data_IF_965320973806
#
_entry.id   IF_965320973806
#
_cell.length_a   1.000
_cell.length_b   1.000
_cell.length_c   1.000
_cell.angle_alpha   90.00
_cell.angle_beta   90.00
_cell.angle_gamma   90.00
#
_symmetry.space_group_name_H-M   'P 1'
#
loop_
_entity.id
_entity.type
_entity.pdbx_description
1 polymer ?
#
# COMPACT_ATOMS: atom_id res chain seq x y z
N UNK A 1 -0.43 12.56 -25.07
CA UNK A 1 0.29 11.48 -24.76
C UNK A 1 -0.27 10.33 -23.81
N UNK A 2 -0.37 9.04 -23.96
CA UNK A 2 -0.99 8.18 -23.27
C UNK A 2 -0.42 8.31 -21.77
N UNK A 3 -1.03 8.25 -20.73
CA UNK A 3 -0.60 8.38 -19.49
C UNK A 3 -0.24 6.77 -18.99
N UNK A 4 0.45 6.09 -19.14
CA UNK A 4 0.60 4.68 -18.84
C UNK A 4 0.37 3.71 -20.33
N UNK A 5 1.22 3.57 -21.15
CA UNK A 5 0.92 2.11 -22.13
C UNK A 5 1.65 1.34 -21.34
N UNK A 6 1.31 0.80 -19.78
CA UNK A 6 1.57 -0.63 -19.36
C UNK A 6 0.39 -1.17 -19.01
N UNK A 7 -0.09 -2.13 -19.41
CA UNK A 7 -0.86 -3.06 -19.44
C UNK A 7 -0.66 -3.74 -17.76
N UNK A 8 -1.60 -3.94 -17.06
CA UNK A 8 -1.05 -4.29 -15.67
C UNK A 8 -0.79 -5.34 -15.92
N UNK A 9 0.49 -6.13 -16.04
CA UNK A 9 1.44 -7.32 -15.74
C UNK A 9 0.85 -7.43 -14.70
N UNK A 10 1.04 -9.06 -14.42
CA UNK A 10 0.92 -9.46 -12.99
C UNK A 10 1.97 -9.64 -12.14
N UNK A 11 2.28 -8.28 -11.48
CA UNK A 11 3.64 -7.63 -10.27
C UNK A 11 3.96 -8.88 -9.71
N UNK A 12 4.97 -9.17 -9.05
CA UNK A 12 5.24 -10.24 -8.52
C UNK A 12 5.19 -9.28 -6.91
N UNK A 13 4.50 -10.18 -5.68
CA UNK A 13 4.70 -9.84 -4.59
C UNK A 13 6.11 -10.52 -3.62
N UNK A 14 7.07 -9.60 -3.54
CA UNK A 14 8.05 -10.40 -2.73
C UNK A 14 7.92 -10.26 -1.38
N UNK A 15 8.38 -11.49 -0.92
CA UNK A 15 8.61 -11.86 0.87
C UNK A 15 9.50 -12.12 0.78
N UNK A 16 10.10 -12.06 2.48
CA UNK A 16 11.93 -12.21 2.78
C UNK A 16 11.57 -14.14 2.53
N UNK A 17 12.72 -14.32 2.00
CA UNK A 17 13.42 -15.75 1.50
C UNK A 17 13.73 -16.54 2.57
N UNK A 18 14.17 -15.94 4.10
CA UNK A 18 14.63 -16.09 5.25
C UNK A 18 14.42 -15.57 6.34
N UNK A 19 14.51 -16.04 7.46
CA UNK A 19 14.06 -15.23 8.78
C UNK A 19 15.33 -14.39 9.31
N UNK A 20 15.94 -13.46 8.12
CA UNK A 20 17.28 -12.75 8.63
C UNK A 20 16.86 -11.36 8.01
N UNK A 21 17.79 -10.30 8.84
CA UNK A 21 17.80 -8.83 8.43
C UNK A 21 17.76 -8.79 6.82
N UNK A 22 18.90 -9.48 6.13
CA UNK A 22 19.27 -9.14 4.87
C UNK A 22 18.01 -9.55 3.88
N UNK A 23 17.59 -10.93 4.30
CA UNK A 23 16.33 -11.08 3.58
C UNK A 23 14.80 -10.19 3.78
N UNK A 24 14.78 -9.68 4.65
CA UNK A 24 13.74 -8.80 5.15
C UNK A 24 13.80 -7.41 3.92
N UNK A 25 15.57 -7.16 4.60
CA UNK A 25 16.02 -5.69 3.76
C UNK A 25 15.39 -5.68 1.86
N UNK A 26 15.85 -6.97 1.59
CA UNK A 26 15.62 -7.21 0.32
C UNK A 26 13.86 -7.60 0.12
N UNK A 27 13.18 -7.79 0.12
CA UNK A 27 11.86 -7.95 0.47
C UNK A 27 11.11 -6.73 0.40
N UNK A 28 10.88 -5.89 1.77
CA UNK A 28 10.41 -4.98 1.91
C UNK A 28 11.16 -3.63 1.03
N UNK A 29 12.46 -3.52 0.43
CA UNK A 29 12.69 -2.46 -0.97
C UNK A 29 12.33 -3.09 -1.38
N UNK A 30 11.96 -4.22 -2.16
CA UNK A 30 11.41 -4.67 -3.44
C UNK A 30 9.79 -4.27 -3.55
N UNK A 31 9.34 -4.74 -2.46
CA UNK A 31 7.79 -4.67 -2.36
C UNK A 31 7.18 -3.08 -2.11
N UNK A 32 8.00 -2.47 -0.92
CA UNK A 32 7.42 -1.37 -0.49
C UNK A 32 8.04 0.07 -1.26
N UNK A 33 8.84 0.07 -2.07
CA UNK A 33 9.04 0.81 -3.18
C UNK A 33 8.43 1.07 -3.91
N UNK A 34 8.11 -0.39 -4.60
CA UNK A 34 7.28 -0.26 -5.77
C UNK A 34 5.55 -0.34 -4.98
N UNK A 35 5.03 -0.26 -4.13
CA UNK A 35 4.13 0.69 -3.71
C UNK A 35 3.90 1.75 -3.45
N UNK A 36 5.14 2.38 -2.58
CA UNK A 36 5.22 3.96 -2.84
C UNK A 36 5.45 4.69 -4.22
N UNK A 37 5.85 3.94 -5.29
CA UNK A 37 6.07 3.95 -6.43
C UNK A 37 4.49 4.58 -6.77
N UNK A 38 3.65 3.56 -6.91
CA UNK A 38 2.44 3.76 -7.43
C UNK A 38 1.13 4.54 -6.93
N UNK A 39 1.64 4.65 -5.66
CA UNK A 39 1.20 6.09 -4.07
C UNK A 39 1.41 7.10 -5.32
N UNK A 40 2.60 7.25 -5.93
CA UNK A 40 2.51 8.53 -6.81
C UNK A 40 1.93 8.37 -8.19
N UNK A 41 1.93 7.49 -8.80
CA UNK A 41 0.83 7.98 -9.89
C UNK A 41 -0.69 8.29 -9.43
N UNK A 42 -0.90 7.27 -8.77
CA UNK A 42 -2.16 7.62 -8.34
C UNK A 42 -2.69 8.81 -7.56
N UNK A 43 -1.84 9.49 -7.41
CA UNK A 43 -2.22 11.27 -6.67
C UNK A 43 -1.85 11.77 -8.03
N UNK A 44 -1.15 11.56 -9.21
CA UNK A 44 -0.94 11.96 -10.26
C UNK A 44 -2.47 12.28 -11.35
N UNK A 45 -2.79 10.87 -11.12
CA UNK A 45 -4.18 10.55 -12.07
C UNK A 45 -5.10 11.14 -11.00
N UNK A 46 -5.15 11.60 -9.55
CA UNK A 46 -6.20 11.96 -8.74
C UNK A 46 -6.05 13.36 -8.77
N UNK A 47 -5.38 14.17 -9.09
CA UNK A 47 -4.55 15.19 -8.91
C UNK A 47 -5.12 16.45 -10.68
N UNK A 48 -6.08 16.29 -11.35
CA UNK A 48 -6.29 17.21 -12.29
C UNK A 48 -6.41 18.29 -12.35
N UNK A 49 -5.70 18.95 -13.54
CA UNK A 49 -6.20 20.67 -13.60
C UNK A 49 -4.87 21.21 -13.52
N UNK A 50 -4.68 22.54 -14.02
CA UNK A 50 -3.44 23.36 -13.81
C UNK A 50 -3.36 23.60 -12.45
N UNK A 51 -4.38 24.04 -11.45
CA UNK A 51 -4.03 24.43 -10.07
C UNK A 51 -3.44 23.44 -9.35
N UNK A 52 -3.35 21.99 -9.70
CA UNK A 52 -2.93 20.89 -8.97
C UNK A 52 -1.39 20.21 -9.85
N UNK A 53 -0.69 21.71 -10.43
CA UNK A 53 0.42 21.09 -11.32
C UNK A 53 1.37 21.22 -10.42
N UNK A 54 1.59 22.19 -9.11
CA UNK A 54 2.78 21.95 -8.41
C UNK A 54 2.80 20.79 -7.72
N UNK A 55 2.03 20.33 -7.12
CA UNK A 55 1.36 19.08 -6.52
C UNK A 55 1.82 17.88 -6.73
N UNK A 56 1.28 17.25 -8.58
CA UNK A 56 1.20 16.45 -9.34
C UNK A 56 2.89 16.71 -9.84
N UNK A 57 3.26 17.97 -9.75
CA UNK A 57 4.99 17.16 -10.37
C UNK A 57 6.04 16.82 -9.03
N UNK A 58 5.94 17.69 -8.25
CA UNK A 58 6.34 16.65 -7.08
C UNK A 58 5.98 14.92 -6.52
N UNK A 59 4.94 14.29 -7.20
CA UNK A 59 4.54 13.19 -6.95
C UNK A 59 5.04 12.62 -8.61
N UNK A 60 5.20 13.12 -9.53
CA UNK A 60 5.87 12.53 -10.54
C UNK A 60 7.32 12.77 -10.16
N UNK A 61 8.24 13.49 -9.35
CA UNK A 61 9.71 13.40 -9.00
C UNK A 61 9.93 12.40 -8.11
N UNK A 62 9.02 12.08 -7.14
CA UNK A 62 8.74 10.94 -6.19
C UNK A 62 8.94 9.73 -6.86
N UNK A 63 7.62 9.45 -7.56
CA UNK A 63 7.93 8.21 -8.87
C UNK A 63 9.26 7.91 -9.47
N UNK A 64 9.99 8.92 -9.70
CA UNK A 64 11.37 8.46 -10.94
C UNK A 64 11.94 7.79 -9.47
N UNK A 65 11.99 8.90 -8.39
CA UNK A 65 13.14 8.40 -7.68
C UNK A 65 12.93 6.93 -6.84
N UNK A 66 11.89 6.81 -6.75
CA UNK A 66 11.11 5.36 -6.22
C UNK A 66 11.37 4.36 -7.55
N UNK A 67 11.61 4.98 -8.42
CA UNK A 67 11.89 3.88 -9.64
C UNK A 67 13.03 3.15 -9.40
N UNK A 68 13.82 4.17 -9.39
CA UNK A 68 14.97 3.99 -9.31
C UNK A 68 15.45 2.58 -8.24
N UNK A 69 15.02 3.27 -7.14
CA UNK A 69 15.25 2.32 -6.02
C UNK A 69 14.50 0.84 -6.32
N UNK A 70 13.33 1.25 -6.91
CA UNK A 70 12.95 -0.34 -7.04
C UNK A 70 13.82 -1.13 -7.84
N UNK A 71 14.55 -0.38 -9.05
CA UNK A 71 15.59 -1.09 -9.66
C UNK A 71 16.65 -1.82 -9.27
N UNK A 72 16.91 -1.19 -8.45
CA UNK A 72 18.69 -1.44 -7.61
C UNK A 72 18.10 -2.34 -6.18
N UNK A 73 17.26 -2.90 -5.72
CA UNK A 73 16.42 -3.34 -4.62
C UNK A 73 17.14 -4.58 -5.20
N UNK A 74 16.92 -4.74 -6.43
CA UNK A 74 17.41 -6.30 -6.53
C UNK A 74 18.76 -7.04 -6.21
N UNK A 75 19.60 -5.78 -6.21
CA UNK A 75 21.00 -6.09 -6.02
C UNK A 75 21.48 -6.07 -4.44
N UNK A 76 20.35 -6.13 -3.26
CA UNK A 76 20.65 -5.80 -2.48
C UNK A 76 21.23 -7.25 -1.70
N UNK A 77 22.25 -7.58 -0.93
CA UNK A 77 22.87 -7.96 -0.28
C UNK A 77 23.61 -7.98 1.00
N UNK A 78 24.37 -8.98 1.65
CA UNK A 78 24.69 -8.72 3.45
C UNK A 78 25.98 -7.63 3.11
N UNK A 79 26.71 -7.43 2.11
CA UNK A 79 27.82 -6.36 1.85
C UNK A 79 26.98 -5.05 1.94
N UNK A 80 25.76 -4.79 1.12
CA UNK A 80 25.13 -3.58 0.92
C UNK A 80 23.63 -3.10 1.42
N UNK A 81 23.25 -4.24 2.30
CA UNK A 81 22.06 -3.57 2.90
C UNK A 81 21.65 -2.43 3.69
N UNK A 82 22.37 -2.47 4.63
CA UNK A 82 22.62 -1.33 5.35
C UNK A 82 22.40 0.17 5.14
N UNK A 83 23.63 -0.06 4.38
CA UNK A 83 23.67 1.55 2.62
C UNK A 83 22.24 1.24 1.89
N UNK A 84 22.11 0.50 1.34
CA UNK A 84 20.90 0.92 0.71
C UNK A 84 19.88 0.89 1.36
N UNK A 85 19.04 0.36 2.78
CA UNK A 85 18.06 1.01 3.97
C UNK A 85 18.54 1.99 4.33
N UNK A 86 19.14 2.83 4.41
CA UNK A 86 19.82 4.27 5.02
C UNK A 86 19.21 5.39 3.47
N UNK A 87 19.56 5.31 2.61
CA UNK A 87 18.62 5.62 1.15
C UNK A 87 17.35 5.39 1.08
N UNK A 88 16.58 4.30 1.06
CA UNK A 88 15.41 4.37 1.37
C UNK A 88 14.50 4.20 2.03
N UNK A 89 15.16 4.86 3.83
CA UNK A 89 14.66 5.22 4.92
C UNK A 89 14.35 7.08 4.49
N UNK A 90 15.57 7.46 4.21
CA UNK A 90 15.63 9.10 3.49
C UNK A 90 14.36 9.54 2.59
N UNK A 91 14.58 8.38 1.51
CA UNK A 91 13.25 8.54 0.37
C UNK A 91 12.14 8.37 1.14
N UNK A 92 11.69 7.44 1.70
CA UNK A 92 10.41 6.99 2.26
C UNK A 92 10.05 8.34 3.50
N UNK A 93 10.84 8.82 4.26
CA UNK A 93 10.38 9.80 5.07
C UNK A 93 10.19 11.06 4.39
N UNK A 94 10.77 11.34 3.54
CA UNK A 94 10.15 12.62 2.27
C UNK A 94 9.14 12.57 1.48
N UNK A 95 8.48 11.28 1.41
CA UNK A 95 7.71 10.51 0.29
C UNK A 95 6.53 10.53 1.78
N UNK A 96 6.64 10.69 2.99
CA UNK A 96 5.96 10.40 3.84
C UNK A 96 5.41 12.01 4.32
N UNK A 97 6.63 12.67 4.21
CA UNK A 97 6.46 14.18 4.39
C UNK A 97 5.22 14.96 3.42
N UNK A 98 6.10 14.71 2.20
CA UNK A 98 4.67 14.76 1.11
C UNK A 98 3.47 14.58 1.04
N UNK A 99 3.39 13.37 1.40
CA UNK A 99 1.42 12.83 1.37
C UNK A 99 0.91 13.62 2.79
N UNK A 100 1.68 13.85 3.95
CA UNK A 100 1.33 14.39 5.16
C UNK A 100 1.13 15.81 4.46
N UNK A 101 1.69 16.57 3.81
CA UNK A 101 1.35 18.19 3.71
C UNK A 101 0.14 18.39 3.02
N UNK A 102 0.25 17.25 1.71
CA UNK A 102 -1.21 17.28 0.72
C UNK A 102 -2.79 16.89 1.35
N UNK A 103 -1.91 15.92 2.69
CA UNK A 103 -3.56 15.84 3.41
C UNK A 103 -3.99 16.98 4.03
N UNK A 104 -2.59 17.74 4.68
CA UNK A 104 -3.23 18.96 5.77
C UNK A 104 -4.06 19.88 4.54
N UNK A 105 -3.37 19.78 3.66
CA UNK A 105 -3.89 20.87 2.65
C UNK A 105 -4.97 20.42 1.81
N UNK A 106 -5.62 19.16 1.75
CA UNK A 106 -6.79 19.05 1.10
C UNK A 106 -7.94 18.85 2.35
N UNK A 107 -7.26 18.61 3.49
CA UNK A 107 -8.35 18.78 4.79
C UNK A 107 -8.82 20.16 5.25
N UNK A 108 -8.39 21.34 4.84
CA UNK A 108 -8.28 22.23 5.42
C UNK A 108 -8.52 23.25 3.87
N UNK A 109 -9.41 22.55 3.06
CA UNK A 109 -9.82 22.90 1.70
C UNK A 109 -8.96 24.24 0.81
N UNK A 110 -7.39 23.87 0.87
CA UNK A 110 -6.61 24.47 0.57
C UNK A 110 -6.40 23.80 -1.03
N UNK A 111 -6.08 22.62 -1.17
CA UNK A 111 -6.26 22.00 -2.02
C UNK A 111 -7.55 21.09 -2.76
N UNK A 112 -8.15 20.86 -3.94
CA UNK A 112 -9.40 20.43 -4.57
C UNK A 112 -9.03 19.34 -5.31
N UNK A 113 -8.42 18.36 -4.86
CA UNK A 113 -7.99 16.93 -5.71
C UNK A 113 -9.22 16.13 -5.72
N UNK A 114 -9.19 15.03 -5.91
CA UNK A 114 -9.85 13.70 -6.11
C UNK A 114 -9.55 12.29 -4.91
N UNK A 115 -8.28 12.92 -4.41
CA UNK A 115 -7.62 12.21 -3.28
C UNK A 115 -8.52 12.82 -1.94
N UNK A 116 -9.04 11.70 -1.38
CA UNK A 116 -9.83 11.83 0.29
C UNK A 116 -8.45 11.76 1.35
N UNK A 117 -8.47 12.65 2.30
CA UNK A 117 -7.75 13.08 3.05
C UNK A 117 -7.12 11.86 3.88
N UNK A 118 -8.08 10.48 3.75
CA UNK A 118 -7.59 9.61 4.96
C UNK A 118 -6.73 8.69 4.01
N UNK A 119 -6.73 8.96 2.74
CA UNK A 119 -6.15 8.31 1.52
C UNK A 119 -4.23 8.93 1.64
N UNK A 120 -4.09 10.04 1.83
CA UNK A 120 -2.58 10.77 1.97
C UNK A 120 -2.80 10.22 3.34
N UNK A 121 -3.28 10.25 4.76
CA UNK A 121 -2.92 9.64 5.96
C UNK A 121 -2.60 8.39 5.39
N UNK A 122 -3.28 7.12 5.07
CA UNK A 122 -3.30 5.80 4.67
C UNK A 122 -1.70 5.65 4.26
N UNK A 123 -1.58 6.26 3.06
CA UNK A 123 -0.09 6.03 2.27
C UNK A 123 1.06 6.49 2.81
N UNK A 124 0.78 7.68 4.25
CA UNK A 124 1.82 8.09 4.53
C UNK A 124 2.35 7.10 5.80
N UNK A 125 1.16 6.59 6.28
CA UNK A 125 1.52 5.66 7.35
C UNK A 125 2.61 3.98 6.81
N UNK A 126 2.10 3.68 5.22
CA UNK A 126 2.53 2.60 4.61
C UNK A 126 4.13 3.67 4.70
N UNK A 127 4.34 4.85 4.17
CA UNK A 127 5.95 4.73 3.90
C UNK A 127 6.41 4.83 5.95
N UNK A 128 5.70 5.57 6.45
CA UNK A 128 6.46 5.43 8.07
C UNK A 128 7.11 3.91 8.20
N UNK A 129 5.84 2.77 8.14
CA UNK A 129 5.71 1.37 8.17
C UNK A 129 7.37 0.62 7.81
N UNK A 130 7.79 0.90 6.24
CA UNK A 130 8.50 0.75 5.99
C UNK A 130 10.13 1.41 6.53
N UNK A 131 9.93 2.72 6.49
CA UNK A 131 11.61 3.85 7.16
C UNK A 131 11.56 2.88 9.03
N UNK A 132 10.38 2.32 9.43
CA UNK A 132 10.49 1.69 10.71
C UNK A 132 11.56 0.87 11.04
N UNK A 133 10.91 0.14 10.00
CA UNK A 133 11.29 -1.56 9.42
C UNK A 133 12.54 -1.64 9.23
N UNK A 134 13.00 -0.88 8.14
CA UNK A 134 14.64 -0.69 7.48
C UNK A 134 15.25 -0.10 8.96
N UNK A 135 15.30 0.49 9.46
CA UNK A 135 15.90 1.05 10.83
C UNK A 135 16.02 -0.12 12.02
N UNK A 136 15.06 -1.32 11.88
CA UNK A 136 15.42 -2.49 12.83
C UNK A 136 16.45 -3.15 11.89
N UNK A 137 16.07 -3.66 10.93
CA UNK A 137 17.23 -4.19 10.08
C UNK A 137 18.48 -3.89 9.86
N UNK A 138 18.49 -2.55 9.68
CA UNK A 138 19.77 -1.88 10.14
C UNK A 138 20.48 -2.08 11.44
N UNK A 139 20.07 -2.38 12.35
CA UNK A 139 20.43 -2.86 13.72
C UNK A 139 20.06 -4.30 13.58
N UNK A 140 19.85 -5.14 12.80
CA UNK A 140 20.27 -6.69 13.06
C UNK A 140 18.89 -7.30 13.74
N UNK A 141 18.03 -6.50 14.14
CA UNK A 141 16.76 -6.80 14.09
C UNK A 141 15.84 -6.87 13.52
N UNK A 142 14.81 -7.92 13.65
CA UNK A 142 13.53 -8.31 12.35
C UNK A 142 12.14 -7.92 13.27
N UNK A 143 11.36 -7.13 12.62
CA UNK A 143 10.07 -6.73 13.68
C UNK A 143 8.92 -8.29 13.84
N UNK A 144 9.25 -9.05 14.87
CA UNK A 144 8.25 -10.25 14.94
C UNK A 144 6.68 -9.86 16.02
N UNK A 145 6.40 -8.24 16.12
CA UNK A 145 5.37 -8.34 16.98
C UNK A 145 4.36 -8.10 16.53
N UNK A 146 3.29 -9.39 17.34
CA UNK A 146 2.26 -9.86 16.06
C UNK A 146 1.01 -8.65 16.24
N UNK A 147 1.17 -8.50 17.35
CA UNK A 147 0.31 -7.41 18.01
C UNK A 147 -0.10 -5.70 16.85
N UNK A 148 1.19 -5.73 16.96
CA UNK A 148 1.72 -4.09 15.74
C UNK A 148 1.41 -4.49 14.77
N UNK A 149 1.87 -5.82 14.03
CA UNK A 149 1.35 -6.52 13.12
C UNK A 149 -0.42 -6.38 12.24
N UNK A 150 -1.02 -7.06 13.47
CA UNK A 150 -2.44 -7.09 13.37
C UNK A 150 -2.76 -5.51 13.32
N UNK A 151 -2.53 -4.73 14.23
CA UNK A 151 -3.09 -3.34 14.21
C UNK A 151 -3.09 -2.22 12.94
N UNK A 152 -1.49 -2.44 12.20
CA UNK A 152 -1.40 -1.93 10.88
C UNK A 152 -2.02 -2.70 10.35
N UNK A 153 -2.07 -3.94 9.50
CA UNK A 153 -2.91 -4.36 8.46
C UNK A 153 -4.38 -4.52 8.69
N UNK A 154 -4.73 -4.40 10.04
CA UNK A 154 -6.58 -4.64 10.23
C UNK A 154 -7.02 -3.18 9.78
N UNK A 155 -6.30 -2.29 10.06
CA UNK A 155 -6.02 -1.17 9.89
C UNK A 155 -6.31 -0.47 8.39
N UNK A 156 -5.31 -0.87 7.46
CA UNK A 156 -4.74 -0.76 6.40
C UNK A 156 -6.09 -1.45 5.25
N UNK A 157 -6.64 -2.98 6.38
CA UNK A 157 -7.35 -3.43 5.37
C UNK A 157 -8.69 -3.07 5.69
N UNK A 158 -8.90 -2.76 6.30
CA UNK A 158 -10.07 -1.53 6.45
C UNK A 158 -10.57 -0.86 5.79
N UNK A 159 -9.14 0.24 6.16
CA UNK A 159 -9.31 1.91 4.52
C UNK A 159 -9.29 1.22 3.28
N UNK A 160 -9.12 -0.07 2.80
CA UNK A 160 -9.15 -0.38 1.64
C UNK A 160 -10.39 -0.92 1.11
N UNK A 161 -10.99 -0.94 2.44
CA UNK A 161 -12.23 -2.19 2.07
C UNK A 161 -13.37 -0.71 2.16
N UNK A 162 -12.98 0.32 2.79
CA UNK A 162 -13.79 1.34 2.80
C UNK A 162 -13.77 2.04 1.55
N UNK A 163 -12.17 2.34 0.41
CA UNK A 163 -11.83 2.30 -0.55
C UNK A 163 -12.82 2.03 -2.01
N UNK A 164 -12.87 0.95 -1.73
CA UNK A 164 -12.97 0.08 -2.51
C UNK A 164 -15.01 -0.01 -2.40
N UNK A 165 -15.40 0.01 -1.33
CA UNK A 165 -16.49 0.69 -1.52
C UNK A 165 -17.36 1.70 -2.23
N UNK A 166 -16.41 2.69 -1.85
CA UNK A 166 -16.75 4.51 -2.53
C UNK A 166 -16.23 4.62 -3.85
N UNK A 167 -15.41 3.70 -4.58
CA UNK A 167 -15.08 4.11 -5.84
C UNK A 167 -15.50 2.96 -6.65
N UNK A 168 -16.49 2.16 -6.37
CA UNK A 168 -17.42 0.96 -7.14
C UNK A 168 -18.57 1.76 -7.65
N UNK A 169 -19.02 1.90 -9.14
CA UNK A 169 -20.22 2.08 -9.37
C UNK A 169 -21.57 2.02 -8.47
N UNK A 170 -22.09 2.95 -7.88
CA UNK A 170 -23.35 2.64 -6.74
C UNK A 170 -24.23 1.65 -7.83
N UNK A 171 -24.79 1.22 -8.65
CA UNK A 171 -25.54 -0.28 -8.48
C UNK A 171 -24.84 -1.59 -8.35
N UNK A 172 -23.43 -0.98 -8.14
CA UNK A 172 -22.77 -2.68 -7.89
C UNK A 172 -22.82 -2.60 -6.34
N UNK A 173 -24.08 -2.98 -6.05
CA UNK A 173 -24.19 -2.96 -4.62
C UNK A 173 -24.51 -4.35 -3.71
N UNK A 174 -24.42 -5.57 -4.56
CA UNK A 174 -23.79 -6.28 -3.64
C UNK A 174 -22.04 -6.42 -3.21
N UNK A 175 -21.45 -5.92 -3.81
CA UNK A 175 -19.84 -5.95 -3.80
C UNK A 175 -19.76 -4.58 -2.94
N UNK A 176 -20.44 -3.33 -2.94
CA UNK A 176 -20.26 -2.92 -1.84
C UNK A 176 -20.79 -3.21 -0.71
N UNK A 177 -21.72 -3.65 -0.54
CA UNK A 177 -22.34 -4.56 0.38
C UNK A 177 -21.58 -5.40 1.46
N UNK A 178 -20.35 -6.11 0.40
CA UNK A 178 -19.35 -6.83 0.77
C UNK A 178 -17.73 -6.24 1.25
N UNK A 179 -17.83 -5.11 1.09
CA UNK A 179 -16.57 -3.99 0.79
C UNK A 179 -17.07 -3.37 2.20
N UNK A 180 -18.54 -2.48 2.65
CA UNK A 180 -18.52 -2.33 3.87
C UNK A 180 -18.44 -3.56 4.86
N UNK A 181 -18.86 -4.59 4.84
CA UNK A 181 -18.60 -5.77 5.90
C UNK A 181 -17.67 -6.22 6.02
N UNK A 182 -16.27 -6.04 5.45
CA UNK A 182 -14.95 -6.41 5.26
C UNK A 182 -14.77 -4.82 5.86
N UNK A 183 -14.99 -3.68 5.84
CA UNK A 183 -14.53 -2.39 6.37
C UNK A 183 -14.75 -2.50 8.70
N UNK A 184 -16.19 -2.54 8.20
CA UNK A 184 -16.56 -2.78 10.04
C UNK A 184 -16.25 -4.21 10.44
N UNK A 185 -16.07 -4.99 9.64
CA UNK A 185 -15.36 -6.44 10.36
C UNK A 185 -13.82 -6.09 10.76
N UNK A 186 -12.81 -5.38 10.14
CA UNK A 186 -11.92 -5.04 10.57
C UNK A 186 -11.27 -4.08 11.11
N UNK A 187 -12.14 -2.79 10.91
CA UNK A 187 -12.45 -1.56 12.34
C UNK A 187 -12.88 -1.55 13.13
N UNK A 188 -13.31 -2.68 13.70
CA UNK A 188 -14.14 -3.45 14.89
C UNK A 188 -12.94 -3.11 16.29
N UNK A 189 -13.26 -2.65 17.04
CA UNK A 189 -12.70 -2.54 18.23
C UNK A 189 -12.58 -3.90 18.68
N UNK A 190 -11.27 -3.99 19.17
CA UNK A 190 -11.06 -5.54 19.37
C UNK A 190 -10.72 -6.54 18.72
N UNK A 191 -10.54 -6.53 17.20
CA UNK A 191 -9.86 -6.92 16.16
C UNK A 191 -8.70 -7.57 16.98
N UNK A 192 -7.65 -7.08 17.43
CA UNK A 192 -6.42 -7.26 17.77
C UNK A 192 -6.25 -8.38 19.11
N UNK A 193 -7.43 -8.71 19.63
CA UNK A 193 -7.71 -9.65 20.83
C UNK A 193 -8.49 -10.94 19.93
N UNK A 194 -8.70 -10.77 18.83
CA UNK A 194 -9.59 -12.14 18.31
C UNK A 194 -8.02 -12.79 18.19
N UNK A 195 -8.93 -14.41 18.25
CA UNK A 195 -8.06 -15.84 18.07
C UNK A 195 -7.58 -15.45 16.78
N UNK A 196 -5.98 -15.93 17.27
CA UNK A 196 -5.10 -16.14 15.77
C UNK A 196 -5.80 -16.60 14.33
N UNK A 197 -6.52 -17.67 14.59
CA UNK A 197 -7.31 -18.57 13.10
C UNK A 197 -7.84 -17.78 12.75
N UNK A 198 -8.76 -16.97 13.68
CA UNK A 198 -9.94 -16.17 12.90
C UNK A 198 -9.69 -14.88 12.55
N UNK A 199 -8.33 -14.34 13.07
CA UNK A 199 -7.56 -12.79 12.12
C UNK A 199 -6.65 -13.35 10.56
N UNK A 200 -6.29 -14.62 10.70
CA UNK A 200 -6.34 -15.56 9.19
C UNK A 200 -6.89 -15.57 8.52
N UNK A 201 -8.34 -16.04 8.58
CA UNK A 201 -9.36 -15.94 7.96
C UNK A 201 -10.06 -15.00 7.84
N UNK A 202 -9.71 -13.98 8.50
CA UNK A 202 -10.48 -12.59 7.91
C UNK A 202 -9.08 -12.26 6.44
N UNK A 203 -8.00 -12.31 6.99
CA UNK A 203 -7.25 -11.78 6.13
C UNK A 203 -7.03 -12.82 4.81
N UNK A 204 -7.47 -14.13 4.91
CA UNK A 204 -7.98 -14.59 3.42
C UNK A 204 -9.57 -13.99 3.15
N UNK A 205 -10.31 -14.12 3.19
CA UNK A 205 -11.66 -13.51 2.85
C UNK A 205 -11.49 -11.94 1.94
N UNK A 206 -10.53 -11.26 2.60
CA UNK A 206 -10.19 -10.01 1.60
C UNK A 206 -9.08 -10.07 0.80
N UNK A 207 -8.41 -11.26 1.12
CA UNK A 207 -7.38 -11.42 -0.27
C UNK A 207 -8.54 -11.86 -1.19
N UNK A 208 -9.57 -12.79 -0.90
CA UNK A 208 -9.99 -13.04 -2.00
C UNK A 208 -10.96 -12.83 -2.82
N UNK A 209 -11.44 -11.57 -1.94
CA UNK A 209 -12.62 -9.99 -1.96
C UNK A 209 -11.68 -9.18 -3.17
N UNK A 210 -10.45 -9.07 -3.02
CA UNK A 210 -9.79 -8.31 -3.64
C UNK A 210 -9.62 -8.71 -4.93
N UNK A 211 -9.06 -10.32 -4.83
CA UNK A 211 -8.67 -11.39 -6.43
C UNK A 211 -9.84 -11.15 -7.32
N UNK A 212 -10.88 -11.52 -6.47
CA UNK A 212 -11.74 -11.39 -7.51
C UNK A 212 -12.18 -10.23 -8.20
N UNK A 213 -12.23 -8.76 -7.58
CA UNK A 213 -12.53 -7.50 -8.02
C UNK A 213 -11.12 -7.02 -8.68
N UNK A 214 -10.21 -7.51 -8.30
CA UNK A 214 -9.14 -7.29 -9.23
C UNK A 214 -9.45 -7.92 -10.88
N UNK A 215 -9.85 -9.33 -10.89
CA UNK A 215 -10.31 -9.82 -12.40
C UNK A 215 -11.23 -9.31 -12.65
N UNK A 216 -12.25 -8.88 -11.82
CA UNK A 216 -13.71 -8.06 -12.59
C UNK A 216 -13.04 -6.72 -13.19
N UNK A 217 -12.62 -5.90 -12.23
CA UNK A 217 -12.12 -4.89 -13.04
C UNK A 217 -11.60 -5.04 -14.02
N UNK A 218 -10.16 -5.43 -13.95
CA UNK A 218 -9.62 -5.65 -15.38
C UNK A 218 -10.04 -6.61 -16.77
N UNK A 219 -11.12 -7.37 -16.55
CA UNK A 219 -11.73 -7.84 -17.72
C UNK A 219 -13.40 -7.03 -17.96
N UNK A 220 -13.61 -5.85 -17.31
CA UNK A 220 -14.26 -4.77 -17.82
C UNK A 220 -15.81 -4.93 -17.19
N UNK A 221 -15.81 -6.19 -16.08
CA UNK A 221 -17.37 -6.82 -15.69
C UNK A 221 -17.45 -5.90 -14.39
N UNK A 222 -16.85 -5.56 -13.87
CA UNK A 222 -17.48 -4.47 -12.25
C UNK A 222 -17.38 -3.56 -12.97
N UNK A 223 -18.37 -2.55 -12.91
CA UNK A 223 -18.49 -1.21 -12.95
C UNK A 223 -17.68 -0.27 -11.81
N UNK A 224 -16.60 0.53 -11.83
CA UNK A 224 -15.97 1.42 -11.15
C UNK A 224 -15.56 2.30 -11.66
N UNK A 225 -14.63 3.21 -10.87
CA UNK A 225 -13.48 4.44 -11.48
C UNK A 225 -12.45 3.85 -10.52
N UNK A 226 -12.35 2.46 -10.40
CA UNK A 226 -10.93 1.79 -10.03
C UNK A 226 -10.22 1.42 -11.12
N UNK A 227 -8.82 2.65 -11.15
CA UNK A 227 -7.91 2.34 -11.86
C UNK A 227 -7.47 0.02 -11.93
N UNK A 228 -7.41 -0.47 -12.59
CA UNK A 228 -6.65 -1.87 -12.66
C UNK A 228 -6.01 -1.80 -12.24
N UNK A 229 -4.77 -1.19 -11.76
CA UNK A 229 -3.45 -1.20 -11.27
C UNK A 229 -3.65 -0.87 -9.83
N UNK A 230 -4.60 -0.15 -9.22
CA UNK A 230 -5.12 0.23 -7.92
C UNK A 230 -5.81 -0.91 -7.18
N UNK A 231 -6.50 -1.98 -8.24
CA UNK A 231 -6.76 -3.13 -8.19
C UNK A 231 -6.14 -4.18 -7.14
N UNK A 232 -4.75 -4.08 -7.81
CA UNK A 232 -3.69 -5.02 -8.22
C UNK A 232 -3.11 -4.56 -6.64
N UNK A 233 -2.64 -3.67 -6.44
CA UNK A 233 -1.80 -2.66 -5.78
C UNK A 233 -2.42 -3.34 -4.50
N UNK A 234 -3.71 -3.22 -3.96
CA UNK A 234 -4.48 -3.26 -2.61
C UNK A 234 -4.26 -5.17 -2.41
N UNK A 235 -4.47 -5.57 -3.59
CA UNK A 235 -4.21 -6.80 -3.36
C UNK A 235 -3.17 -7.56 -3.33
N UNK A 236 -1.88 -6.92 -3.73
CA UNK A 236 -0.85 -7.46 -2.86
C UNK A 236 -0.15 -6.97 -1.94
N UNK A 237 -0.60 -6.08 -1.47
CA UNK A 237 -1.10 -5.52 0.62
C UNK A 237 -1.41 -7.12 0.80
N UNK A 238 -2.80 -7.20 0.82
CA UNK A 238 -3.30 -8.45 1.10
C UNK A 238 -2.73 -9.59 1.10
N UNK A 239 -1.88 -9.81 0.01
CA UNK A 239 -0.84 -10.78 -0.04
C UNK A 239 0.24 -10.79 1.16
N UNK A 240 1.04 -9.82 1.33
CA UNK A 240 1.61 -9.40 2.35
C UNK A 240 1.00 -9.30 3.20
N UNK A 241 0.21 -9.16 3.93
CA UNK A 241 -0.40 -9.09 5.09
C UNK A 241 -0.61 -10.76 5.64
N UNK A 242 -1.20 -11.66 4.55
CA UNK A 242 -1.32 -13.38 4.45
C UNK A 242 -0.27 -13.61 5.18
N UNK A 243 1.26 -13.13 4.10
CA UNK A 243 2.59 -14.09 4.64
C UNK A 243 3.35 -13.57 5.87
N UNK A 244 2.72 -12.26 6.21
CA UNK A 244 3.42 -11.59 7.74
C UNK A 244 2.73 -12.71 8.65
N UNK A 245 1.69 -12.70 9.10
CA UNK A 245 0.74 -13.19 9.75
C UNK A 245 1.05 -14.78 9.54
N UNK A 246 1.56 -15.72 8.72
CA UNK A 246 2.07 -16.91 9.03
C UNK A 246 3.25 -17.43 9.47
N UNK A 247 4.06 -15.85 8.91
CA UNK A 247 5.77 -16.28 9.49
C UNK A 247 5.62 -15.34 11.56
N UNK A 248 4.21 -14.97 11.49
CA UNK A 248 4.30 -14.62 12.78
C UNK A 248 3.19 -15.54 13.98
N UNK A 249 2.98 -16.24 12.89
CA UNK A 249 2.56 -17.71 13.88
C UNK A 249 3.10 -18.84 14.50
#
# INVERSE_FOLDING_TARGET
MPLSGVEPEDKPTFVPEARDPVAYSRADNLFWNDQLMEHMIFFQMMMPGPELDGPRRQAAEFQRLLAIQVKESSAIDASNYVAFNRRSIDLAKRVSGYKKIMGEQQAEGKMRSLVWTQFFEHTAREADRLAARLALYNRREIDDDRADLIDFWSKTMGEHSGFIAHLLEPTERLLIDQASKLENAFLREGFKQVPGDDVMKAAHEVLDFKTIGEKGIKSGKIKSIIHPSLASHVRREAVRFVDELKRTA
#
